data_IF_526504128676
#
_entry.id   IF_526504128676
#
_cell.length_a   1.000
_cell.length_b   1.000
_cell.length_c   1.000
_cell.angle_alpha   90.00
_cell.angle_beta   90.00
_cell.angle_gamma   90.00
#
_symmetry.space_group_name_H-M   'P 1'
#
loop_
_entity.id
_entity.type
_entity.pdbx_description
1 polymer ?
#
# COMPACT_ATOMS: atom_id res chain seq x y z
N UNK A 1 -19.30 2.34 -5.98
CA UNK A 1 -18.62 0.87 -5.90
C UNK A 1 -17.41 1.10 -5.55
N UNK A 2 -16.39 -0.06 -4.45
CA UNK A 2 -15.38 -0.42 -4.54
C UNK A 2 -14.89 -1.61 -5.22
N UNK A 3 -14.09 -1.69 -5.75
CA UNK A 3 -12.97 -2.50 -6.38
C UNK A 3 -11.47 -2.51 -5.77
N UNK A 4 -11.87 -3.99 -5.57
CA UNK A 4 -10.29 -4.72 -5.40
C UNK A 4 -9.84 -5.06 -6.13
N UNK A 5 -8.26 -5.21 -6.75
CA UNK A 5 -7.59 -5.05 -7.66
C UNK A 5 -6.09 -5.98 -6.71
N UNK A 6 -5.86 -7.22 -7.19
CA UNK A 6 -4.27 -7.75 -6.96
C UNK A 6 -3.42 -7.36 -8.36
N UNK A 7 -2.39 -6.26 -7.86
CA UNK A 7 -1.46 -5.99 -8.62
C UNK A 7 -0.35 -7.69 -8.61
N UNK A 8 -0.10 -8.02 -10.19
CA UNK A 8 1.57 -8.91 -10.34
C UNK A 8 2.49 -8.18 -9.61
N UNK A 9 3.14 -8.90 -8.41
CA UNK A 9 4.09 -8.49 -7.43
C UNK A 9 5.71 -8.11 -8.26
N UNK A 10 7.23 -8.40 -7.20
CA UNK A 10 7.85 -8.10 -7.66
C UNK A 10 8.60 -9.12 -7.24
N UNK A 11 9.50 -10.05 -7.78
CA UNK A 11 10.28 -11.21 -7.39
C UNK A 11 11.76 -10.75 -7.06
N UNK A 12 12.01 -11.74 -5.91
CA UNK A 12 13.98 -11.47 -5.77
C UNK A 12 13.57 -11.26 -3.99
N UNK A 13 14.39 -11.75 -3.02
CA UNK A 13 14.20 -11.31 -1.59
C UNK A 13 14.48 -10.45 -1.42
N UNK A 14 15.91 -10.13 -2.05
CA UNK A 14 16.55 -8.65 -1.85
C UNK A 14 15.51 -7.23 -2.39
N UNK A 15 15.11 -7.88 -3.18
CA UNK A 15 14.48 -6.69 -3.99
C UNK A 15 13.40 -5.75 -3.07
N UNK A 16 12.49 -7.13 -2.78
CA UNK A 16 11.40 -7.45 -1.50
C UNK A 16 11.76 -6.48 -0.42
N UNK A 17 12.96 -6.97 0.00
CA UNK A 17 13.25 -5.85 1.74
C UNK A 17 13.77 -4.62 1.41
N UNK A 18 14.47 -4.66 0.33
CA UNK A 18 14.33 -2.92 0.19
C UNK A 18 13.25 -2.30 0.15
N UNK A 19 12.05 -2.57 -0.74
CA UNK A 19 10.83 -2.32 -0.83
C UNK A 19 10.23 -2.05 0.47
N UNK A 20 10.05 -2.76 1.67
CA UNK A 20 9.88 -3.08 2.71
C UNK A 20 9.98 -1.93 3.49
N UNK A 21 11.45 -1.81 3.67
CA UNK A 21 12.31 -1.15 4.69
C UNK A 21 12.30 0.46 4.07
N UNK A 22 11.87 0.78 2.69
CA UNK A 22 12.11 2.42 2.31
C UNK A 22 10.68 2.70 2.76
N UNK A 23 9.71 1.57 2.43
CA UNK A 23 8.48 2.08 2.82
C UNK A 23 7.63 2.58 4.38
N UNK A 24 8.60 1.04 5.09
CA UNK A 24 8.58 1.47 6.89
C UNK A 24 9.33 2.79 7.19
N UNK A 25 10.53 3.04 6.38
CA UNK A 25 11.77 4.29 6.95
C UNK A 25 10.71 5.78 6.33
N UNK A 26 10.27 5.77 5.35
CA UNK A 26 9.78 6.80 4.55
C UNK A 26 8.09 6.65 3.97
N UNK A 27 7.60 6.26 4.68
CA UNK A 27 6.24 6.43 4.24
C UNK A 27 6.07 7.56 3.23
N UNK A 28 5.45 7.23 1.69
CA UNK A 28 5.02 8.13 1.55
C UNK A 28 3.75 9.57 1.53
N UNK A 29 3.99 10.54 1.61
CA UNK A 29 2.60 11.15 1.74
C UNK A 29 1.53 10.90 0.63
N UNK A 30 2.13 10.80 -0.54
CA UNK A 30 1.19 10.84 -1.72
C UNK A 30 1.14 9.32 -2.58
N UNK A 31 0.07 8.88 -2.97
CA UNK A 31 0.37 7.99 -4.36
C UNK A 31 -0.50 8.40 -5.52
N UNK A 32 -0.21 8.49 -6.28
CA UNK A 32 -0.93 9.37 -7.15
C UNK A 32 -1.16 10.15 -7.27
N UNK A 33 -2.98 10.40 -7.54
CA UNK A 33 -3.46 11.43 -6.87
C UNK A 33 -4.58 11.74 -5.23
N UNK A 34 -3.86 10.67 -4.62
CA UNK A 34 -4.53 10.85 -3.04
C UNK A 34 -3.17 10.95 -2.34
N UNK A 35 -3.29 11.34 -1.11
CA UNK A 35 -3.06 11.56 -0.04
C UNK A 35 -3.12 10.41 1.00
N UNK A 36 -1.98 10.09 0.96
CA UNK A 36 -2.17 9.26 2.91
C UNK A 36 -2.02 9.26 3.78
N UNK A 37 -3.60 9.15 4.38
CA UNK A 37 -3.73 9.44 5.47
C UNK A 37 -3.73 8.97 7.02
N UNK A 38 -3.50 7.59 6.56
CA UNK A 38 -2.45 6.54 8.05
C UNK A 38 -1.76 5.79 7.24
N UNK A 39 -0.60 5.06 7.95
CA UNK A 39 0.07 3.91 7.77
C UNK A 39 0.16 3.21 8.69
N UNK A 40 -0.05 1.98 8.19
CA UNK A 40 -0.29 1.01 9.33
C UNK A 40 0.80 -0.18 8.58
N UNK A 41 1.74 -0.46 9.79
CA UNK A 41 2.74 -1.26 10.03
C UNK A 41 2.44 -2.48 10.91
N UNK A 42 1.71 -3.42 10.37
CA UNK A 42 1.35 -4.64 11.49
C UNK A 42 3.20 -5.16 11.79
N UNK A 43 4.05 -5.20 11.38
CA UNK A 43 5.09 -6.09 12.11
C UNK A 43 5.38 -5.40 13.42
N UNK A 44 5.99 -3.76 13.06
CA UNK A 44 6.25 -2.82 14.45
C UNK A 44 4.70 -2.52 14.92
N UNK A 45 3.53 -3.39 14.81
CA UNK A 45 2.14 -3.15 15.77
C UNK A 45 1.61 -1.32 15.91
N UNK A 46 2.20 -1.09 14.77
CA UNK A 46 2.06 0.49 14.59
C UNK A 46 0.66 1.18 13.54
N UNK A 47 -0.07 2.37 13.85
CA UNK A 47 -1.09 2.74 13.32
C UNK A 47 -0.54 4.23 13.42
N UNK A 48 -0.31 4.93 12.15
CA UNK A 48 0.45 6.55 11.75
C UNK A 48 -0.21 6.99 11.32
N UNK A 49 -1.07 8.14 11.79
CA UNK A 49 -2.03 8.97 11.40
C UNK A 49 -0.35 10.21 11.12
N UNK A 50 -1.07 10.42 9.49
CA UNK A 50 0.09 11.02 8.77
C UNK A 50 -0.42 12.82 8.85
N UNK A 51 -1.63 12.79 9.48
CA UNK A 51 -2.00 14.30 9.66
C UNK A 51 -1.33 15.02 10.88
N UNK A 52 -1.86 14.15 11.58
CA UNK A 52 -1.17 14.25 13.19
C UNK A 52 -0.70 14.00 13.48
N UNK A 53 0.17 12.97 13.70
CA UNK A 53 1.66 12.27 13.64
C UNK A 53 1.10 11.26 15.20
N UNK A 54 -0.03 11.16 15.21
CA UNK A 54 -0.28 10.08 16.58
C UNK A 54 -0.01 8.71 15.89
N UNK A 55 0.25 8.43 16.92
CA UNK A 55 0.77 6.49 17.01
C UNK A 55 0.02 5.57 17.91
N UNK A 56 -0.83 4.65 17.09
CA UNK A 56 -1.56 3.86 18.21
C UNK A 56 -1.32 2.48 17.90
N UNK A 57 -1.51 1.63 18.52
CA UNK A 57 -0.91 0.04 18.46
C UNK A 57 -2.01 -0.52 17.45
N UNK A 58 -2.18 -1.52 16.72
CA UNK A 58 -3.37 -2.05 15.48
C UNK A 58 -4.20 -3.26 16.55
N UNK A 59 -3.36 -3.65 18.10
CA UNK A 59 -4.04 -4.34 18.82
C UNK A 59 -4.32 -5.65 17.81
N UNK A 60 -3.43 -6.20 16.99
CA UNK A 60 -3.44 -7.35 15.81
C UNK A 60 -2.68 -7.99 15.91
N UNK A 61 -2.42 -9.27 15.62
CA UNK A 61 -0.88 -10.45 15.93
C UNK A 61 -0.24 -9.60 14.76
N UNK A 62 0.98 -9.70 14.64
CA UNK A 62 2.34 -9.13 13.97
C UNK A 62 2.39 -10.26 12.55
N UNK A 63 2.52 -9.52 11.85
CA UNK A 63 2.72 -10.07 10.27
C UNK A 63 3.42 -8.79 9.48
N UNK A 64 3.91 -9.12 8.30
CA UNK A 64 5.13 -8.26 7.65
C UNK A 64 4.01 -8.11 6.61
N UNK A 65 3.54 -6.62 7.30
CA UNK A 65 1.99 -6.57 6.43
C UNK A 65 1.96 -4.98 6.29
N UNK A 66 2.01 -3.95 5.31
CA UNK A 66 1.95 -2.53 5.19
C UNK A 66 0.64 -2.03 4.78
N UNK A 67 0.19 -1.24 5.04
CA UNK A 67 -1.21 -0.58 4.58
C UNK A 67 -1.20 -0.20 4.70
N UNK A 68 -1.76 1.08 3.38
CA UNK A 68 -2.03 2.59 3.80
C UNK A 68 -3.44 3.15 3.27
N UNK A 69 -3.68 3.74 4.06
CA UNK A 69 -5.12 4.25 4.03
C UNK A 69 -5.34 5.89 3.39
N UNK A 70 -6.03 5.82 2.08
CA UNK A 70 -5.81 6.93 0.80
C UNK A 70 -7.18 7.52 1.08
N UNK A 71 -7.23 8.84 0.72
CA UNK A 71 -8.37 10.37 0.43
C UNK A 71 -9.20 9.19 -0.51
N UNK A 72 -10.64 9.79 0.01
CA UNK A 72 -11.59 9.07 -1.07
C UNK A 72 -12.00 7.35 -1.10
N UNK A 73 -11.58 6.66 0.78
CA UNK A 73 -11.59 5.55 0.77
C UNK A 73 -10.74 4.75 0.29
N UNK A 74 -9.92 5.13 -0.70
CA UNK A 74 -9.19 4.17 -1.29
C UNK A 74 -8.09 3.74 -0.27
N UNK A 75 -7.59 2.51 -0.92
CA UNK A 75 -6.25 1.98 0.47
C UNK A 75 -5.18 1.25 -0.93
N UNK A 76 -4.11 0.91 -0.39
CA UNK A 76 -3.05 0.11 -0.99
C UNK A 76 -2.69 -0.94 0.56
N UNK A 77 -2.40 -1.90 0.38
CA UNK A 77 -1.98 -3.03 1.01
C UNK A 77 -0.41 -3.37 0.23
N UNK A 78 0.27 -3.82 1.30
CA UNK A 78 2.01 -4.52 0.32
C UNK A 78 2.09 -5.56 1.36
N UNK A 79 2.13 -6.90 0.62
CA UNK A 79 2.10 -7.83 1.42
C UNK A 79 3.23 -8.83 0.87
N UNK A 80 4.50 -9.04 1.55
CA UNK A 80 5.41 -10.33 0.88
C UNK A 80 4.75 -11.38 1.13
N UNK A 81 4.84 -12.74 0.49
CA UNK A 81 4.57 -13.82 0.14
C UNK A 81 5.43 -14.76 0.99
N UNK A 82 4.64 -15.25 2.30
CA UNK A 82 5.42 -16.34 3.16
C UNK A 82 5.84 -17.43 2.38
N UNK A 83 5.96 -18.16 0.95
CA UNK A 83 5.81 -19.23 0.49
C UNK A 83 6.76 -18.77 -0.47
N UNK A 84 6.73 -17.00 -1.24
CA UNK A 84 7.36 -17.55 -2.66
C UNK A 84 8.22 -16.15 -2.77
N UNK A 85 9.29 -15.81 -3.23
CA UNK A 85 9.98 -14.51 -3.17
C UNK A 85 9.48 -13.36 -3.96
N UNK A 86 8.03 -13.38 -3.87
CA UNK A 86 7.41 -11.98 -4.33
C UNK A 86 6.75 -11.36 -3.64
N UNK A 87 6.40 -10.20 -3.89
CA UNK A 87 5.48 -8.84 -2.61
C UNK A 87 4.55 -8.86 -3.38
N UNK A 88 3.28 -8.99 -3.29
CA UNK A 88 2.23 -8.62 -3.74
C UNK A 88 1.11 -7.16 -3.38
N UNK A 89 1.12 -6.77 -3.95
CA UNK A 89 0.03 -5.05 -4.27
C UNK A 89 -1.31 -5.48 -3.88
N UNK A 90 -2.21 -4.84 -3.29
CA UNK A 90 -3.83 -4.97 -3.31
C UNK A 90 -4.33 -3.20 -3.16
N UNK A 91 -4.94 -3.35 -4.09
CA UNK A 91 -5.67 -1.65 -3.68
C UNK A 91 -6.85 -1.76 -4.07
N UNK A 92 -7.67 -0.60 -3.80
CA UNK A 92 -8.94 -0.72 -3.58
C UNK A 92 -9.31 0.60 -3.79
N UNK A 93 -10.37 0.79 -4.85
CA UNK A 93 -10.67 2.34 -5.13
C UNK A 93 -12.00 2.51 -5.22
N UNK A 94 -12.69 3.78 -4.84
CA UNK A 94 -14.28 3.75 -4.95
C UNK A 94 -14.43 4.70 -6.05
N UNK A 95 -15.12 4.40 -7.20
CA UNK A 95 -15.37 4.96 -7.95
C UNK A 95 -17.23 5.35 -8.74
N UNK A 96 -17.42 5.76 -9.39
CA UNK A 96 -19.15 6.79 -9.40
C UNK A 96 -19.92 5.56 -9.87
N UNK A 97 -18.98 4.69 -10.92
CA UNK A 97 -19.46 3.83 -11.56
C UNK A 97 -18.26 2.52 -11.99
N UNK A 98 -18.89 1.61 -12.19
CA UNK A 98 -17.70 0.54 -12.53
C UNK A 98 -17.18 1.03 -13.52
N UNK A 99 -16.82 1.66 -14.85
CA UNK A 99 -15.75 2.00 -15.24
C UNK A 99 -15.26 3.19 -14.84
N UNK A 100 -15.97 4.02 -14.09
CA UNK A 100 -15.04 4.74 -13.49
C UNK A 100 -13.81 4.30 -12.61
N UNK A 101 -14.48 3.51 -11.64
CA UNK A 101 -13.70 2.91 -11.16
C UNK A 101 -13.03 1.86 -11.20
N UNK A 102 -12.82 1.48 -12.83
CA UNK A 102 -12.04 0.74 -13.52
C UNK A 102 -10.68 1.51 -13.73
N UNK A 103 -11.23 2.72 -14.46
CA UNK A 103 -10.59 3.43 -14.90
C UNK A 103 -9.23 3.99 -13.81
N UNK A 104 -10.27 4.54 -12.78
CA UNK A 104 -9.34 5.36 -11.19
C UNK A 104 -8.31 4.16 -11.09
N UNK A 105 -8.46 2.91 -10.48
CA UNK A 105 -8.10 1.39 -10.32
C UNK A 105 -6.61 1.59 -11.02
N UNK A 106 -6.85 1.06 -12.46
CA UNK A 106 -5.54 1.45 -13.58
C UNK A 106 -4.75 2.64 -13.18
N UNK A 107 -5.34 3.33 -13.21
CA UNK A 107 -4.45 4.61 -12.75
C UNK A 107 -3.09 4.56 -11.74
N UNK A 108 -3.97 3.93 -10.31
CA UNK A 108 -3.39 3.81 -8.82
C UNK A 108 -2.54 2.81 -9.33
N UNK A 109 -2.63 1.58 -10.04
CA UNK A 109 -2.12 0.80 -10.17
C UNK A 109 -0.36 1.21 -11.46
N UNK A 110 -1.02 1.90 -11.84
CA UNK A 110 0.73 2.78 -12.74
C UNK A 110 1.53 3.25 -11.96
N UNK A 111 0.46 4.35 -10.87
CA UNK A 111 1.61 4.90 -9.82
C UNK A 111 2.08 4.08 -8.79
N UNK A 112 1.35 3.55 -8.40
CA UNK A 112 2.06 2.06 -7.22
C UNK A 112 3.54 1.72 -8.15
N UNK A 113 3.52 1.50 -9.02
CA UNK A 113 4.65 0.67 -9.95
C UNK A 113 5.41 1.60 -10.43
N UNK A 114 5.19 2.20 -9.98
CA UNK A 114 6.15 3.94 -10.62
C UNK A 114 6.85 4.34 -9.23
N UNK A 115 6.34 4.45 -8.00
CA UNK A 115 6.76 4.34 -6.82
C UNK A 115 7.65 3.29 -6.76
N UNK A 116 7.20 2.06 -6.74
CA UNK A 116 8.12 1.11 -6.35
C UNK A 116 9.20 1.04 -7.03
N UNK A 117 9.18 1.38 -8.47
CA UNK A 117 10.60 0.92 -9.94
C UNK A 117 11.65 2.31 -9.14
N UNK A 118 11.02 3.36 -8.68
CA UNK A 118 12.34 4.97 -8.18
C UNK A 118 12.67 3.91 -6.92
N UNK A 119 12.17 2.83 -6.59
CA UNK A 119 13.05 2.29 -4.91
C UNK A 119 14.16 1.78 -5.52
N UNK A 120 14.10 0.77 -6.92
CA UNK A 120 14.85 0.10 -6.69
C UNK A 120 15.97 0.27 -7.99
#
# INVERSE_FOLDING_TARGET
DIKAVTMKGIEGLQKIQEIMDTLRKNPPAQIGDYKVTSFRDYKADTIRDLETGEVKPTGLPTSNVLYFDLTDAAWLCVRPSGTEPKVKFYYGIKGTSLEDADAKSAALGEKVLAMINEML
#
